data_IF_909534874589
#
_entry.id   IF_909534874589
#
_cell.length_a   1.000
_cell.length_b   1.000
_cell.length_c   1.000
_cell.angle_alpha   90.00
_cell.angle_beta   90.00
_cell.angle_gamma   90.00
#
_symmetry.space_group_name_H-M   'P 1'
#
loop_
_entity.id
_entity.type
_entity.pdbx_description
1 polymer ?
#
# COMPACT_ATOMS: atom_id res chain seq x y z
N UNK A 1 -14.24 14.23 -25.73
CA UNK A 1 -14.60 13.26 -25.06
C UNK A 1 -16.44 12.50 -24.30
N UNK A 2 -16.66 11.42 -24.56
CA UNK A 2 -17.88 10.87 -24.34
C UNK A 2 -17.78 10.80 -22.73
N UNK A 3 -19.24 10.79 -22.22
CA UNK A 3 -19.57 10.45 -20.36
C UNK A 3 -18.92 8.20 -20.34
N UNK A 4 -19.21 7.63 -21.82
CA UNK A 4 -18.69 6.18 -21.68
C UNK A 4 -17.04 6.36 -21.86
N UNK A 5 -16.39 7.15 -22.64
CA UNK A 5 -14.77 7.38 -22.79
C UNK A 5 -14.71 7.72 -21.21
N UNK A 6 -15.32 8.24 -20.05
CA UNK A 6 -14.71 8.80 -19.05
C UNK A 6 -14.91 7.46 -18.18
N UNK A 7 -16.00 6.75 -18.12
CA UNK A 7 -16.50 5.88 -17.64
C UNK A 7 -15.62 4.64 -17.86
N UNK A 8 -15.58 4.09 -18.96
CA UNK A 8 -14.18 2.94 -19.10
C UNK A 8 -12.68 3.55 -18.50
N UNK A 9 -12.07 4.84 -18.38
CA UNK A 9 -10.65 5.05 -18.14
C UNK A 9 -10.59 5.44 -16.46
N UNK A 10 -11.96 5.36 -16.12
CA UNK A 10 -12.27 5.55 -14.55
C UNK A 10 -11.99 3.63 -14.03
N UNK A 11 -12.69 3.41 -15.01
CA UNK A 11 -12.38 1.76 -14.47
C UNK A 11 -11.29 1.18 -14.17
N UNK A 12 -10.72 1.49 -15.94
CA UNK A 12 -9.26 0.86 -16.14
C UNK A 12 -8.27 1.50 -14.67
N UNK A 13 -8.70 2.75 -14.39
CA UNK A 13 -7.35 3.63 -13.41
C UNK A 13 -8.07 2.89 -11.89
N UNK A 14 -9.18 2.54 -12.17
CA UNK A 14 -9.08 1.59 -10.61
C UNK A 14 -9.42 0.38 -10.79
N UNK A 15 -9.48 -0.55 -11.55
CA UNK A 15 -8.32 -1.31 -12.05
C UNK A 15 -6.94 -1.52 -11.75
N UNK A 16 -6.64 -0.52 -12.12
CA UNK A 16 -4.60 0.04 -12.13
C UNK A 16 -4.61 -0.25 -10.37
N UNK A 17 -5.71 1.07 -9.98
CA UNK A 17 -5.40 1.17 -8.08
C UNK A 17 -5.12 0.03 -7.54
N UNK A 18 -6.19 -1.62 -7.69
CA UNK A 18 -6.54 -2.50 -7.14
C UNK A 18 -5.25 -3.01 -7.28
N UNK A 19 -4.77 -3.22 -8.48
CA UNK A 19 -3.47 -3.96 -8.69
C UNK A 19 -2.21 -3.51 -7.89
N UNK A 20 -2.28 -1.96 -7.87
CA UNK A 20 -1.15 -1.33 -6.87
C UNK A 20 -1.12 -2.32 -5.88
N UNK A 21 -2.49 -1.88 -5.27
CA UNK A 21 -2.74 -2.25 -3.26
C UNK A 21 -2.68 -3.57 -3.91
N UNK A 22 -2.87 -4.57 -4.35
CA UNK A 22 -2.45 -6.28 -4.61
C UNK A 22 -0.76 -6.31 -4.25
N UNK A 23 -0.25 -5.27 -4.84
CA UNK A 23 1.46 -5.35 -5.08
C UNK A 23 2.19 -4.92 -3.45
N UNK A 24 1.20 -3.78 -3.31
CA UNK A 24 1.68 -3.43 -1.86
C UNK A 24 1.61 -3.84 -0.89
N UNK A 25 0.70 -5.12 -1.17
CA UNK A 25 0.07 -6.41 0.33
C UNK A 25 0.82 -6.88 0.32
N UNK A 26 1.28 -7.17 -0.80
CA UNK A 26 2.58 -8.40 -0.98
C UNK A 26 4.15 -8.13 -0.37
N UNK A 27 4.15 -6.87 -1.13
CA UNK A 27 5.56 -6.42 -0.55
C UNK A 27 5.36 -5.89 1.19
N UNK A 28 4.45 -6.07 1.77
CA UNK A 28 3.98 -5.14 2.70
C UNK A 28 4.37 -6.80 3.71
N UNK A 29 3.50 -7.94 3.29
CA UNK A 29 3.88 -9.20 4.25
C UNK A 29 5.21 -9.77 4.29
N UNK A 30 5.83 -9.42 2.91
CA UNK A 30 7.73 -9.17 3.04
C UNK A 30 7.83 -8.80 4.05
N UNK A 31 7.82 -7.56 3.87
CA UNK A 31 8.84 -6.77 5.12
C UNK A 31 8.23 -7.11 5.98
N UNK A 32 7.03 -7.26 6.63
CA UNK A 32 6.34 -7.71 7.91
C UNK A 32 6.76 -9.09 8.75
N UNK A 33 7.29 -9.88 7.37
CA UNK A 33 7.90 -11.34 7.66
C UNK A 33 9.58 -10.81 8.15
N UNK A 34 10.56 -9.93 7.53
CA UNK A 34 11.38 -9.73 7.78
C UNK A 34 11.49 -8.86 9.13
N UNK A 35 10.23 -7.96 9.07
CA UNK A 35 10.25 -7.21 11.07
C UNK A 35 10.25 -8.27 11.86
N UNK A 36 9.13 -9.23 12.00
CA UNK A 36 9.22 -10.10 12.96
C UNK A 36 10.54 -10.97 12.89
N UNK A 37 11.00 -11.71 12.44
CA UNK A 37 12.22 -12.49 12.10
C UNK A 37 13.65 -11.46 12.70
N UNK A 38 13.81 -10.57 12.21
CA UNK A 38 14.47 -9.14 12.84
C UNK A 38 14.57 -9.06 14.22
N UNK A 39 12.90 -8.61 14.85
CA UNK A 39 13.04 -8.87 15.84
C UNK A 39 12.82 -9.82 17.11
N UNK A 40 12.51 -11.08 16.32
CA UNK A 40 12.63 -12.11 17.10
C UNK A 40 14.56 -12.59 17.62
N UNK A 41 15.20 -12.15 16.18
CA UNK A 41 16.73 -12.69 16.61
C UNK A 41 17.87 -11.29 17.03
N UNK A 42 17.02 -10.66 16.80
CA UNK A 42 18.08 -9.03 17.08
C UNK A 42 17.90 -8.08 18.45
N UNK A 43 16.52 -8.65 18.80
CA UNK A 43 15.20 -7.21 20.23
C UNK A 43 16.51 -7.06 20.86
N UNK A 44 17.39 -7.74 21.59
CA UNK A 44 18.02 -7.39 22.52
C UNK A 44 19.40 -6.57 21.88
N UNK A 45 20.07 -6.91 21.03
CA UNK A 45 20.76 -5.65 20.23
C UNK A 45 20.99 -4.24 20.13
N UNK A 46 21.83 -3.75 21.07
CA UNK A 46 21.69 -2.18 20.95
C UNK A 46 23.20 -1.77 19.76
N UNK A 47 23.42 -2.76 19.30
CA UNK A 47 24.42 -1.95 17.81
C UNK A 47 23.55 -1.52 16.73
N UNK A 48 24.52 -0.05 16.89
CA UNK A 48 23.84 0.98 15.85
C UNK A 48 22.83 0.68 14.99
N UNK A 49 24.09 -0.31 13.98
CA UNK A 49 23.21 -0.75 12.49
C UNK A 49 22.03 -1.84 13.16
N UNK A 50 21.85 -2.65 13.89
CA UNK A 50 20.42 -3.68 14.43
C UNK A 50 19.47 -2.37 14.65
N UNK A 51 19.65 -1.31 15.53
CA UNK A 51 18.34 -0.20 15.78
C UNK A 51 18.29 0.32 14.58
N UNK A 52 19.12 0.56 13.68
CA UNK A 52 18.65 1.42 12.22
C UNK A 52 17.77 0.57 11.60
N UNK A 53 18.59 -0.57 11.36
CA UNK A 53 17.35 -1.74 10.39
C UNK A 53 15.62 -2.09 10.73
N UNK A 54 16.28 -2.20 12.34
CA UNK A 54 15.01 -2.24 12.57
C UNK A 54 13.73 -0.93 12.46
N UNK A 55 14.34 0.09 12.75
CA UNK A 55 13.25 1.38 12.77
C UNK A 55 13.22 1.52 11.29
N UNK A 56 13.87 1.39 10.35
CA UNK A 56 13.62 1.55 8.93
C UNK A 56 12.66 0.29 8.40
N UNK A 57 12.54 -0.64 9.20
CA UNK A 57 11.35 -1.94 8.84
C UNK A 57 10.55 -1.20 9.35
N UNK A 58 10.26 -0.47 10.70
CA UNK A 58 9.05 -0.23 11.27
C UNK A 58 8.33 0.81 10.54
N UNK A 59 9.35 1.84 10.06
CA UNK A 59 8.81 3.16 9.01
C UNK A 59 8.46 2.03 7.76
N UNK A 60 9.35 1.20 7.03
CA UNK A 60 7.85 0.71 6.23
C UNK A 60 6.69 -0.03 6.17
N UNK A 61 6.71 -0.42 7.27
CA UNK A 61 5.77 -1.19 7.57
C UNK A 61 4.63 0.25 7.51
N UNK A 62 4.27 1.38 8.19
CA UNK A 62 3.83 2.42 8.81
C UNK A 62 3.78 3.09 7.09
N UNK A 63 4.61 3.28 6.50
CA UNK A 63 4.36 3.73 4.92
C UNK A 63 3.28 3.09 3.96
N UNK A 64 4.02 2.05 4.15
CA UNK A 64 2.74 0.90 3.46
C UNK A 64 1.42 1.15 3.67
N UNK A 65 1.23 1.07 5.21
CA UNK A 65 -0.43 1.67 5.66
C UNK A 65 -0.64 2.58 4.81
N UNK A 66 -0.43 3.53 5.02
CA UNK A 66 -1.00 4.94 4.68
C UNK A 66 -0.47 4.66 3.06
N UNK A 67 0.00 4.38 2.17
CA UNK A 67 0.14 4.43 0.84
C UNK A 67 -0.88 3.01 0.39
N UNK A 68 -1.58 2.09 1.33
CA UNK A 68 -3.14 1.23 1.13
C UNK A 68 -4.38 1.82 1.23
N UNK A 69 -4.13 2.80 2.17
CA UNK A 69 -5.52 3.68 2.81
C UNK A 69 -5.31 4.60 1.61
N UNK A 70 -4.54 5.28 1.11
CA UNK A 70 -4.62 6.54 -0.75
C UNK A 70 -5.21 5.63 -1.38
N UNK A 71 -4.64 4.59 -1.70
CA UNK A 71 -5.39 4.22 -2.56
C UNK A 71 -6.73 3.55 -2.74
N UNK A 72 -6.70 2.46 -1.69
CA UNK A 72 -8.07 2.52 -1.05
C UNK A 72 -8.81 3.75 -1.38
N UNK A 73 -8.86 4.67 -1.02
CA UNK A 73 -9.73 6.22 -0.64
C UNK A 73 -9.63 6.83 -2.53
N UNK A 74 -8.67 6.52 -2.93
CA UNK A 74 -8.67 7.22 -4.49
C UNK A 74 -9.79 6.04 -5.27
N UNK A 75 -9.85 4.37 -4.96
CA UNK A 75 -10.34 3.67 -5.81
C UNK A 75 -11.70 4.08 -5.73
N UNK A 76 -11.85 4.11 -4.46
CA UNK A 76 -13.75 4.14 -3.92
C UNK A 76 -14.37 5.90 -4.57
N UNK A 77 -13.47 6.61 -4.07
CA UNK A 77 -13.55 7.86 -4.73
C UNK A 77 -14.11 7.67 -6.62
N UNK A 78 -13.06 7.02 -7.22
CA UNK A 78 -13.20 6.89 -8.46
C UNK A 78 -14.97 6.26 -9.09
N UNK A 79 -14.97 5.03 -8.04
CA UNK A 79 -16.11 4.49 -8.53
C UNK A 79 -17.40 5.34 -8.17
N UNK A 80 -17.54 6.06 -6.77
CA UNK A 80 -18.45 7.10 -6.78
C UNK A 80 -18.73 8.34 -7.94
N UNK A 81 -17.12 8.73 -8.17
CA UNK A 81 -17.61 9.79 -9.49
C UNK A 81 -18.24 8.81 -10.88
N UNK A 82 -17.77 7.12 -10.89
CA UNK A 82 -18.11 6.45 -11.96
C UNK A 82 -19.86 6.86 -11.57
N UNK A 83 -20.36 5.90 -10.73
CA UNK A 83 -21.93 5.84 -10.54
C UNK A 83 -22.19 7.54 -10.61
N UNK A 84 -21.70 8.32 -9.92
CA UNK A 84 -22.68 9.89 -10.40
C UNK A 84 -22.56 10.76 -12.12
N UNK A 85 -21.76 9.92 -12.64
CA UNK A 85 -22.34 9.72 -14.20
C UNK A 85 -23.12 8.99 -15.11
N UNK A 86 -23.73 8.02 -14.16
CA UNK A 86 -24.83 7.34 -14.45
C UNK A 86 -24.06 5.70 -15.25
#
# INVERSE_FOLDING_TARGET
MSVDEVKSRLREGTEALRSAADTIHSVRETVRSCHVAAVAVLTDSQHPHVTAALSRLRSADDENELVLRRIDGGADSAEEYAKALG
#
